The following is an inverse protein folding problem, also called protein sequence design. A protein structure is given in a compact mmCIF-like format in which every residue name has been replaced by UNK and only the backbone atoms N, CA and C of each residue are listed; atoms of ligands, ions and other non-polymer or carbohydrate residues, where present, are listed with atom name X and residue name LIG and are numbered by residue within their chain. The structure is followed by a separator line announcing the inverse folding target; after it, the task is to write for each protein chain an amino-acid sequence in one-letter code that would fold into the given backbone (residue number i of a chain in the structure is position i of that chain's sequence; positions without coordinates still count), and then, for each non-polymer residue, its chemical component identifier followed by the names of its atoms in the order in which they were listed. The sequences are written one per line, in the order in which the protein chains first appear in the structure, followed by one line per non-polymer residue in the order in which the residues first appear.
data_IF_883984302738
#
_entry.id   IF_883984302738
#
_cell.length_a   1.000
_cell.length_b   1.000
_cell.length_c   1.000
_cell.angle_alpha   90.00
_cell.angle_beta   90.00
_cell.angle_gamma   90.00
#
_symmetry.space_group_name_H-M   'P 1'
#
loop_
_entity.id
_entity.type
_entity.pdbx_description
1 polymer ?
#
# COMPACT_ATOMS: atom_id res chain seq x y z
N UNK A 1 17.69 -4.01 -23.26
CA UNK A 1 17.08 -3.50 -22.26
C UNK A 1 16.39 -4.41 -21.63
N UNK A 2 17.34 -4.69 -20.34
CA UNK A 2 16.58 -5.36 -19.58
C UNK A 2 15.42 -5.14 -18.71
N UNK A 3 14.44 -6.43 -19.19
CA UNK A 3 12.90 -6.55 -18.56
C UNK A 3 13.10 -6.70 -17.25
N UNK A 4 13.34 -5.29 -16.86
CA UNK A 4 13.42 -4.64 -15.48
C UNK A 4 12.29 -4.64 -15.25
N UNK A 5 11.10 -5.69 -14.31
CA UNK A 5 9.89 -5.40 -13.96
C UNK A 5 9.73 -4.03 -13.37
N UNK A 6 8.78 -2.97 -13.95
CA UNK A 6 8.34 -1.88 -13.61
C UNK A 6 7.20 -2.23 -12.16
N UNK A 7 7.63 -2.73 -10.98
CA UNK A 7 6.85 -2.93 -9.85
C UNK A 7 5.70 -1.78 -9.76
N UNK A 8 4.59 -2.31 -9.67
CA UNK A 8 3.34 -1.27 -9.55
C UNK A 8 3.62 -0.45 -8.43
N UNK A 9 2.23 0.79 -8.09
CA UNK A 9 2.22 1.61 -7.34
C UNK A 9 1.68 1.36 -6.14
N UNK A 10 1.65 0.43 -5.46
CA UNK A 10 1.12 -0.23 -4.45
C UNK A 10 0.56 0.60 -3.42
N UNK A 11 1.53 1.62 -2.78
CA UNK A 11 1.30 2.95 -1.90
C UNK A 11 0.15 3.48 -2.40
N UNK A 12 -0.13 3.95 -3.54
CA UNK A 12 -1.33 4.60 -4.06
C UNK A 12 -2.37 3.98 -4.16
N UNK A 13 -2.40 2.47 -4.51
CA UNK A 13 -3.82 1.89 -4.53
C UNK A 13 -3.57 1.87 -3.20
N UNK A 14 -2.94 1.07 -2.33
CA UNK A 14 -3.70 1.16 -0.64
C UNK A 14 -4.16 2.73 -0.44
N UNK A 15 -4.02 4.01 -0.77
CA UNK A 15 -4.00 5.06 -0.37
C UNK A 15 -5.09 5.56 -1.19
N UNK A 16 -5.67 5.33 -1.88
CA UNK A 16 -7.17 5.05 -2.77
C UNK A 16 -8.14 3.77 -2.12
N UNK A 17 -7.20 2.98 -1.69
CA UNK A 17 -8.67 2.23 -1.08
C UNK A 17 -8.67 2.78 0.48
N UNK A 18 -7.81 2.97 1.33
CA UNK A 18 -8.64 3.96 2.35
C UNK A 18 -9.15 4.83 2.41
N UNK A 19 -9.05 5.84 1.30
CA UNK A 19 -10.00 7.49 1.21
C UNK A 19 -11.16 6.57 0.53
N UNK A 20 -11.54 5.54 -0.03
CA UNK A 20 -12.75 4.99 -0.41
C UNK A 20 -13.28 4.63 0.70
N UNK A 21 -12.73 3.66 1.74
CA UNK A 21 -13.35 3.29 3.13
C UNK A 21 -13.46 4.46 3.97
N UNK A 22 -12.85 5.47 4.38
CA UNK A 22 -12.72 6.64 5.11
C UNK A 22 -14.12 7.27 4.66
N UNK A 23 -14.53 7.45 3.39
CA UNK A 23 -15.63 7.94 3.04
C UNK A 23 -16.99 7.29 3.17
N UNK A 24 -17.10 6.02 2.79
CA UNK A 24 -17.71 5.27 2.92
C UNK A 24 -18.46 4.71 4.26
N UNK A 25 -17.26 4.59 4.96
CA UNK A 25 -17.81 4.72 6.50
C UNK A 25 -18.38 6.27 7.22
N UNK A 26 -17.61 7.41 6.79
CA UNK A 26 -18.18 8.57 7.36
C UNK A 26 -19.90 9.00 6.63
N UNK A 27 -20.38 8.35 5.24
CA UNK A 27 -21.48 8.55 4.92
C UNK A 27 -22.93 7.12 5.88
N UNK A 28 -22.03 6.23 5.95
CA UNK A 28 -22.95 5.08 6.71
C UNK A 28 -22.97 6.08 8.28
N UNK A 29 -21.90 6.58 8.85
CA UNK A 29 -22.44 7.06 10.12
C UNK A 29 -23.10 8.11 10.20
N UNK A 30 -23.05 9.24 9.04
CA UNK A 30 -23.85 9.94 8.47
C UNK A 30 -25.81 9.63 8.38
N UNK A 31 -25.91 8.50 7.45
CA UNK A 31 -27.08 7.78 7.72
C UNK A 31 -27.58 7.40 8.96
N UNK A 32 -26.62 6.84 9.71
CA UNK A 32 -26.76 6.82 11.36
C UNK A 32 -27.99 7.81 12.05
N UNK A 33 -26.87 9.16 12.07
CA UNK A 33 -27.41 10.10 12.59
C UNK A 33 -28.69 10.71 12.05
N UNK A 34 -28.78 10.63 10.90
CA UNK A 34 -30.31 10.75 10.27
C UNK A 34 -31.17 10.49 10.42
N UNK A 35 -31.10 8.94 10.69
CA UNK A 35 -32.12 7.57 10.93
C UNK A 35 -32.41 8.24 12.67
N UNK A 36 -31.27 8.51 13.81
CA UNK A 36 -31.54 8.73 14.94
C UNK A 36 -32.24 9.80 15.32
N UNK A 37 -32.14 10.73 14.13
CA UNK A 37 -32.53 12.52 14.23
C UNK A 37 -34.43 12.36 14.14
N UNK A 38 -34.43 11.69 13.20
CA UNK A 38 -35.81 11.16 12.44
C UNK A 38 -36.82 10.62 13.68
N UNK A 39 -35.85 9.71 14.52
CA UNK A 39 -36.40 8.44 15.39
C UNK A 39 -37.11 9.82 16.46
N UNK A 40 -35.78 10.64 17.00
CA UNK A 40 -36.37 11.51 17.91
C UNK A 40 -37.41 12.33 17.44
N UNK A 41 -37.82 13.18 16.41
CA UNK A 41 -38.86 13.73 15.73
C UNK A 41 -40.02 13.28 15.95
N UNK A 42 -40.10 11.44 15.71
CA UNK A 42 -41.18 11.14 15.11
C UNK A 42 -41.74 10.58 16.96
N UNK A 43 -40.76 10.76 18.22
CA UNK A 43 -40.94 10.04 19.04
C UNK A 43 -42.18 11.77 19.76
N UNK A 44 -41.48 12.58 19.55
CA UNK A 44 -42.19 13.88 19.72
C UNK A 44 -43.12 14.53 19.18
N UNK A 45 -43.32 14.07 17.49
CA UNK A 45 -44.70 13.88 16.78
C UNK A 45 -45.91 13.04 17.57
N UNK A 46 -45.13 11.83 18.22
CA UNK A 46 -46.34 11.10 18.65
C UNK A 46 -46.95 11.53 19.71
N UNK A 47 -46.77 12.18 20.96
CA UNK A 47 -46.44 13.04 21.79
C UNK A 47 -47.99 14.20 21.88
N UNK A 48 -47.76 14.36 20.07
CA UNK A 48 -49.01 15.85 19.80
C UNK A 48 -49.72 15.01 18.85
N UNK A 49 -49.77 13.46 19.34
CA UNK A 49 -50.63 13.03 18.02
C UNK A 49 -50.67 12.90 16.40
N UNK A 50 -49.40 13.52 15.96
CA UNK A 50 -48.95 13.79 14.46
C UNK A 50 -48.11 12.73 13.98
N UNK A 51 -47.55 11.45 14.62
CA UNK A 51 -46.72 10.29 14.46
C UNK A 51 -46.69 9.91 12.94
N UNK A 52 -48.17 9.90 12.22
CA UNK A 52 -48.25 9.52 10.77
C UNK A 52 -47.44 10.14 9.78
N UNK A 53 -46.59 11.80 10.18
CA UNK A 53 -46.31 12.68 8.58
C UNK A 53 -44.99 11.86 8.79
N UNK A 54 -44.30 11.54 9.90
CA UNK A 54 -42.65 11.27 9.63
C UNK A 54 -42.80 9.50 9.30
N UNK A 55 -43.93 9.17 9.35
CA UNK A 55 -43.32 6.90 9.12
C UNK A 55 -43.10 6.87 7.58
N UNK A 56 -43.21 7.46 7.09
CA UNK A 56 -42.56 7.21 5.06
C UNK A 56 -41.14 7.46 5.36
N UNK A 57 -40.73 8.81 6.15
CA UNK A 57 -39.19 9.15 6.10
C UNK A 57 -38.39 8.28 6.65
N UNK A 58 -39.11 8.19 7.86
CA UNK A 58 -38.42 7.24 8.79
C UNK A 58 -37.74 5.71 8.16
N UNK A 59 -39.18 5.02 7.29
CA UNK A 59 -38.95 4.01 6.27
C UNK A 59 -37.52 3.95 5.40
N UNK A 60 -37.45 5.06 4.74
CA UNK A 60 -36.31 5.40 3.77
C UNK A 60 -35.04 5.92 4.24
N UNK A 61 -35.12 6.22 5.91
CA UNK A 61 -33.88 6.41 6.17
C UNK A 61 -33.43 5.52 6.90
N UNK A 62 -34.30 4.35 7.63
CA UNK A 62 -33.69 3.04 7.87
C UNK A 62 -33.43 1.83 6.70
N UNK A 63 -33.84 2.71 5.21
CA UNK A 63 -33.61 1.38 4.01
C UNK A 63 -32.12 2.23 3.98
N UNK A 64 -32.06 3.83 3.51
CA UNK A 64 -30.76 4.15 3.24
C UNK A 64 -29.65 3.98 4.19
N UNK A 65 -29.98 3.80 6.04
CA UNK A 65 -28.92 3.34 6.81
C UNK A 65 -28.32 2.17 6.25
N UNK A 66 -29.90 0.90 6.30
CA UNK A 66 -28.79 -0.69 5.79
C UNK A 66 -28.34 -0.57 4.58
N UNK A 67 -28.45 0.46 3.57
CA UNK A 67 -27.61 0.45 2.40
C UNK A 67 -25.97 0.82 2.53
N UNK A 68 -26.24 2.26 3.70
CA UNK A 68 -24.88 2.68 3.53
C UNK A 68 -23.64 1.91 4.75
N UNK A 69 -24.40 1.53 5.45
CA UNK A 69 -23.60 0.29 6.56
C UNK A 69 -23.03 -0.90 5.37
N UNK A 70 -24.09 -1.65 5.05
CA UNK A 70 -23.90 -2.62 4.31
C UNK A 70 -22.63 -2.32 2.89
N UNK A 71 -22.88 -1.29 2.19
CA UNK A 71 -21.79 -0.64 1.45
C UNK A 71 -20.19 -0.36 2.06
N UNK A 72 -20.13 0.34 3.61
CA UNK A 72 -19.24 0.48 4.21
C UNK A 72 -18.63 -0.76 3.95
N UNK A 73 -19.06 -2.02 5.23
CA UNK A 73 -18.85 -2.92 5.35
C UNK A 73 -18.22 -3.59 4.27
N UNK A 74 -18.79 -3.78 3.60
CA UNK A 74 -18.51 -4.91 2.09
C UNK A 74 -17.19 -3.95 1.40
N UNK A 75 -17.22 -2.84 1.14
CA UNK A 75 -15.49 -2.48 0.85
C UNK A 75 -14.58 -2.36 1.90
N UNK A 76 -14.83 -2.37 2.64
CA UNK A 76 -13.92 -2.63 4.22
C UNK A 76 -13.14 -3.95 4.09
N UNK A 77 -14.23 -4.91 3.38
CA UNK A 77 -13.83 -6.33 3.83
C UNK A 77 -12.94 -6.60 2.39
N UNK A 78 -13.78 -6.27 0.93
CA UNK A 78 -12.74 -6.58 0.11
C UNK A 78 -11.24 -5.53 0.06
N UNK A 79 -11.57 -4.68 0.79
CA UNK A 79 -9.82 -3.56 0.69
C UNK A 79 -8.65 -3.91 1.90
N UNK A 80 -9.28 -5.13 3.07
CA UNK A 80 -8.49 -5.61 3.75
C UNK A 80 -8.34 -7.23 3.18
N UNK A 81 -8.97 -7.56 1.98
CA UNK A 81 -8.56 -8.87 1.28
C UNK A 81 -7.50 -8.55 0.51
N UNK A 82 -7.98 -7.03 -0.39
CA UNK A 82 -6.99 -7.05 -1.41
C UNK A 82 -5.37 -6.30 -0.95
N UNK A 83 -5.55 -5.76 0.30
CA UNK A 83 -4.13 -5.38 1.69
C UNK A 83 -3.73 -6.49 1.55
N UNK A 84 -4.32 -7.57 2.70
CA UNK A 84 -3.66 -8.53 3.30
C UNK A 84 -3.46 -10.16 2.84
N UNK A 85 -3.90 -10.49 1.85
CA UNK A 85 -4.49 -11.65 1.16
C UNK A 85 -3.74 -11.26 -0.43
N UNK A 86 -3.83 -10.46 -1.22
CA UNK A 86 -3.69 -10.24 -2.33
C UNK A 86 -2.08 -9.03 -2.71
N UNK A 87 -1.87 -8.19 -1.87
CA UNK A 87 -0.98 -7.64 -2.00
C UNK A 87 0.05 -7.49 -0.47
N UNK A 88 0.25 -8.31 0.33
CA UNK A 88 0.94 -9.13 1.39
C UNK A 88 2.45 -9.46 0.60
N UNK A 89 3.50 -8.92 1.02
CA UNK A 89 4.32 -10.13 0.36
C UNK A 89 4.54 -11.69 0.69
N UNK A 90 4.34 -12.05 2.56
CA UNK A 90 4.18 -13.45 2.42
C UNK A 90 2.35 -13.27 2.45
N UNK A 91 2.60 -14.43 1.20
CA UNK A 91 0.98 -14.78 0.64
C UNK A 91 1.16 -15.47 -0.24
N UNK A 92 -0.12 -16.20 -1.12
CA UNK A 92 -0.30 -16.91 -2.00
C UNK A 92 0.46 -17.07 -3.43
N UNK A 93 0.34 -18.00 -3.99
CA UNK A 93 1.15 -18.08 -5.08
C UNK A 93 0.78 -16.73 -6.45
N UNK A 94 1.02 -16.68 -7.06
CA UNK A 94 0.97 -15.67 -8.05
C UNK A 94 -0.56 -15.91 -8.77
N UNK A 95 -0.79 -17.53 -9.42
CA UNK A 95 -2.02 -17.56 -9.77
C UNK A 95 -3.13 -17.48 -8.80
N UNK A 96 -2.91 -18.01 -7.53
CA UNK A 96 -4.03 -17.71 -6.34
C UNK A 96 -4.22 -16.12 -6.31
N UNK A 97 -3.28 -15.25 -6.27
CA UNK A 97 -3.60 -14.13 -5.99
C UNK A 97 -3.94 -13.39 -7.25
N UNK A 98 -3.87 -13.72 -8.45
CA UNK A 98 -4.86 -13.34 -9.83
C UNK A 98 -6.15 -13.28 -9.52
N UNK A 99 -6.52 -14.73 -9.23
CA UNK A 99 -8.22 -15.48 -8.62
C UNK A 99 -8.74 -14.12 -7.79
N UNK A 100 -7.63 -14.22 -6.57
CA UNK A 100 -8.67 -13.64 -5.82
C UNK A 100 -8.50 -11.90 -6.34
N UNK A 101 -7.76 -11.64 -7.46
CA UNK A 101 -7.62 -10.18 -7.19
C UNK A 101 -8.89 -9.74 -8.27
N UNK A 102 -9.18 -10.62 -9.31
CA UNK A 102 -10.15 -10.76 -10.10
C UNK A 102 -11.19 -10.57 -9.79
N UNK A 103 -11.32 -11.98 -8.53
CA UNK A 103 -12.65 -11.61 -7.24
C UNK A 103 -13.02 -10.48 -7.03
N UNK A 104 -12.07 -9.69 -6.48
CA UNK A 104 -12.23 -8.22 -5.74
C UNK A 104 -12.47 -7.49 -6.76
N UNK A 105 -11.69 -7.32 -7.81
CA UNK A 105 -12.58 -6.62 -8.77
C UNK A 105 -13.77 -6.62 -9.69
N UNK A 106 -13.93 -7.94 -9.55
CA UNK A 106 -15.68 -8.04 -9.86
C UNK A 106 -16.86 -7.66 -8.90
N UNK A 107 -16.40 -7.58 -7.58
CA UNK A 107 -17.06 -7.24 -6.48
C UNK A 107 -17.26 -6.07 -6.47
N UNK A 108 -16.04 -5.45 -6.51
CA UNK A 108 -16.83 -3.87 -6.80
C UNK A 108 -17.35 -3.48 -8.13
N UNK A 109 -17.13 -4.27 -9.12
CA UNK A 109 -18.62 -3.84 -10.02
C UNK A 109 -19.68 -3.71 -9.27
N UNK A 110 -19.79 -4.87 -8.97
CA UNK A 110 -21.67 -4.96 -8.55
C UNK A 110 -21.83 -4.44 -7.68
N UNK A 111 -20.85 -3.44 -6.55
CA UNK A 111 -21.17 -2.91 -5.86
C UNK A 111 -21.39 -1.09 -6.70
N UNK A 112 -20.62 -0.78 -7.33
CA UNK A 112 -20.18 0.07 -7.89
C UNK A 112 -21.91 0.48 -8.61
N UNK A 113 -22.50 -0.95 -9.22
CA UNK A 113 -23.91 -0.39 -10.13
C UNK A 113 -24.93 0.04 -8.84
N UNK A 114 -24.27 -0.30 -7.37
CA UNK A 114 -25.24 -0.64 -6.25
C UNK A 114 -25.51 1.21 -5.52
N UNK A 115 -24.83 1.87 -6.12
CA UNK A 115 -25.28 3.27 -6.28
C UNK A 115 -24.10 3.92 -5.85
N UNK A 116 -22.22 4.07 -5.76
CA UNK A 116 -21.47 4.64 -5.39
C UNK A 116 -20.48 4.28 -6.82
N UNK A 117 -20.96 6.07 -7.20
CA UNK A 117 -20.35 6.57 -8.49
C UNK A 117 -18.38 6.36 -8.09
N UNK A 118 -18.04 6.65 -6.51
CA UNK A 118 -16.66 6.51 -6.07
C UNK A 118 -16.07 5.32 -6.07
N UNK A 119 -16.44 4.15 -6.28
CA UNK A 119 -15.84 3.17 -6.53
C UNK A 119 -15.45 2.84 -7.94
N UNK A 120 -16.24 3.97 -8.82
CA UNK A 120 -15.36 3.61 -10.20
C UNK A 120 -13.78 4.00 -10.20
N UNK A 121 -13.29 5.06 -10.01
CA UNK A 121 -12.02 5.20 -10.04
C UNK A 121 -10.74 4.09 -9.55
N UNK A 122 -11.54 3.40 -8.14
CA UNK A 122 -10.26 2.46 -7.48
C UNK A 122 -10.54 0.99 -8.54
N UNK A 123 -11.63 0.48 -8.86
CA UNK A 123 -12.02 -0.40 -9.70
C UNK A 123 -11.39 -0.28 -10.80
N UNK A 124 -11.20 1.16 -11.91
CA UNK A 124 -10.73 0.81 -12.98
C UNK A 124 -9.42 0.82 -12.76
N UNK A 125 -8.48 1.33 -11.90
CA UNK A 125 -7.06 1.67 -11.65
C UNK A 125 -6.99 -0.06 -11.17
N UNK A 126 -7.50 -0.69 -10.07
CA UNK A 126 -6.85 -1.75 -9.95
C UNK A 126 -7.20 -2.79 -11.32
N UNK A 127 -8.25 -2.66 -11.89
CA UNK A 127 -8.38 -3.34 -13.09
C UNK A 127 -7.10 -3.26 -14.36
N UNK A 128 -6.99 -1.89 -14.80
CA UNK A 128 -5.41 -2.01 -15.52
C UNK A 128 -4.42 -1.91 -14.39
N UNK A 129 -3.94 -1.87 -13.95
CA UNK A 129 -2.81 -2.27 -13.23
C UNK A 129 -2.28 -3.63 -12.60
N UNK A 130 -3.32 -4.61 -12.55
CA UNK A 130 -3.34 -6.11 -11.82
C UNK A 130 -2.04 -6.80 -11.79
N UNK A 131 -1.21 -6.70 -13.26
CA UNK A 131 -0.38 -7.84 -13.39
C UNK A 131 0.76 -6.75 -12.89
N UNK A 132 1.22 -5.41 -12.96
CA UNK A 132 2.04 -4.20 -12.15
C UNK A 132 2.25 -4.71 -10.98
N UNK A 133 1.02 -4.30 -10.42
CA UNK A 133 0.81 -4.68 -9.10
C UNK A 133 0.55 -5.93 -8.36
N UNK A 134 0.86 -6.98 -9.14
CA UNK A 134 1.27 -8.57 -8.81
C UNK A 134 3.10 -8.80 -9.19
N UNK A 135 4.18 -7.93 -9.79
CA UNK A 135 4.65 -8.19 -10.58
C UNK A 135 5.61 -9.05 -9.34
N UNK A 136 5.59 -8.21 -7.90
CA UNK A 136 6.60 -8.68 -6.92
C UNK A 136 6.41 -9.83 -6.61
N UNK A 137 5.24 -10.39 -6.77
CA UNK A 137 4.88 -11.90 -6.37
C UNK A 137 5.45 -12.60 -7.17
N UNK A 138 5.45 -12.46 -8.77
CA UNK A 138 6.12 -12.85 -9.76
C UNK A 138 7.59 -13.39 -8.95
N UNK A 139 8.34 -12.10 -9.10
CA UNK A 139 8.90 -12.19 -8.73
C UNK A 139 10.08 -13.32 -7.39
N UNK A 140 8.96 -12.67 -6.45
CA UNK A 140 8.76 -13.32 -4.95
C UNK A 140 8.84 -15.44 -5.31
N UNK A 141 8.39 -15.68 -5.95
CA UNK A 141 7.58 -17.04 -6.54
C UNK A 141 9.05 -17.16 -7.12
N UNK A 142 9.69 -16.52 -8.16
CA UNK A 142 10.94 -17.05 -9.01
C UNK A 142 11.79 -17.41 -7.95
N UNK A 143 12.15 -16.28 -6.79
CA UNK A 143 12.87 -16.54 -5.45
C UNK A 143 12.73 -18.09 -4.53
N UNK A 144 11.76 -18.45 -4.26
CA UNK A 144 10.98 -19.06 -3.35
C UNK A 144 11.77 -20.76 -4.49
N UNK A 145 10.83 -20.49 -5.97
CA UNK A 145 11.67 -22.12 -6.56
C UNK A 145 13.14 -21.95 -6.34
N UNK A 146 14.54 -21.33 -6.68
CA UNK A 146 15.35 -20.68 -6.62
C UNK A 146 15.97 -21.92 -5.29
N UNK A 147 15.35 -20.97 -4.21
CA UNK A 147 15.44 -21.62 -2.98
C UNK A 147 15.42 -23.44 -2.85
N UNK A 148 14.28 -23.53 -3.09
CA UNK A 148 13.86 -24.94 -3.22
C UNK A 148 14.96 -26.13 -4.09
N UNK A 149 15.41 -25.42 -4.91
CA UNK A 149 16.29 -26.34 -5.83
C UNK A 149 17.64 -26.29 -5.07
N UNK A 150 17.61 -24.82 -4.61
CA UNK A 150 19.60 -24.70 -3.61
C UNK A 150 19.31 -26.26 -2.82
N UNK A 151 18.15 -25.82 -1.50
CA UNK A 151 17.92 -26.39 -0.42
C UNK A 151 17.75 -27.94 -0.61
N UNK A 152 17.66 -28.61 -1.61
CA UNK A 152 16.90 -29.80 -1.87
C UNK A 152 15.58 -29.86 -1.21
N UNK A 153 14.30 -29.29 -0.95
CA UNK A 153 13.57 -29.26 -0.84
C UNK A 153 12.36 -28.51 -1.39
N UNK A 154 11.39 -29.60 -0.83
CA UNK A 154 9.84 -29.34 -1.34
C UNK A 154 9.27 -28.15 -1.66
N UNK A 155 9.25 -26.89 -2.65
CA UNK A 155 8.17 -25.79 -2.83
C UNK A 155 7.10 -25.67 -1.89
N UNK A 156 6.20 -26.64 -1.49
CA UNK A 156 5.15 -26.14 -0.54
C UNK A 156 5.71 -25.94 0.91
N UNK A 157 6.79 -26.45 1.06
CA UNK A 157 7.25 -26.05 2.49
C UNK A 157 8.19 -24.71 2.50
N UNK A 158 9.12 -25.01 1.61
CA UNK A 158 9.28 -23.27 1.56
C UNK A 158 8.62 -21.84 1.45
N UNK A 159 7.62 -22.54 0.39
CA UNK A 159 6.51 -21.48 0.92
C UNK A 159 5.44 -21.74 2.43
N UNK A 160 5.36 -22.12 2.88
CA UNK A 160 4.43 -22.32 4.19
C UNK A 160 5.78 -21.59 5.34
N UNK A 161 7.15 -21.91 5.07
CA UNK A 161 8.47 -20.66 5.45
C UNK A 161 7.79 -19.54 5.38
N UNK A 162 7.94 -18.95 4.03
CA UNK A 162 7.22 -17.86 3.41
C UNK A 162 6.14 -17.09 3.96
N UNK A 163 4.80 -17.71 4.39
CA UNK A 163 3.60 -17.72 4.89
C UNK A 163 4.24 -17.85 6.27
N UNK A 164 4.85 -17.80 7.06
CA UNK A 164 4.94 -17.72 8.21
C UNK A 164 5.47 -16.39 9.25
N UNK A 165 5.88 -15.56 8.03
CA UNK A 165 6.63 -14.17 7.94
C UNK A 165 5.07 -13.33 7.89
N UNK A 166 4.11 -13.92 7.63
CA UNK A 166 2.35 -13.14 7.71
C UNK A 166 2.42 -13.26 9.35
N UNK A 167 2.76 -13.93 10.31
CA UNK A 167 1.99 -13.55 11.51
C UNK A 167 3.18 -13.08 12.20
N UNK A 168 2.77 -12.53 13.46
CA UNK A 168 3.50 -11.68 14.52
C UNK A 168 4.63 -13.20 15.07
N UNK A 169 6.00 -12.54 15.37
CA UNK A 169 6.70 -13.55 16.16
C UNK A 169 6.14 -13.48 17.69
N UNK A 170 4.86 -12.47 17.96
CA UNK A 170 4.52 -12.58 19.26
C UNK A 170 3.38 -13.31 19.70
N UNK A 171 2.78 -13.87 18.68
CA UNK A 171 1.61 -15.08 18.68
C UNK A 171 1.85 -16.00 18.72
N UNK A 172 0.70 -16.94 19.63
CA UNK A 172 1.12 -18.15 19.66
C UNK A 172 1.03 -18.98 18.20
N UNK A 173 0.02 -18.82 17.20
CA UNK A 173 -0.25 -19.06 15.87
C UNK A 173 1.25 -19.33 15.48
N UNK A 174 2.18 -18.00 15.42
CA UNK A 174 3.63 -18.27 14.92
C UNK A 174 4.42 -19.22 15.48
N UNK A 175 4.27 -19.39 16.77
CA UNK A 175 5.26 -20.60 17.22
C UNK A 175 4.62 -22.12 17.38
N UNK A 176 3.30 -22.02 16.81
CA UNK A 176 3.09 -23.20 16.68
C UNK A 176 3.37 -23.69 15.31
N UNK A 177 2.80 -22.75 13.81
CA UNK A 177 3.51 -23.05 12.84
C UNK A 177 5.20 -23.30 12.62
N UNK A 178 5.78 -22.61 13.15
CA UNK A 178 7.19 -22.19 13.29
C UNK A 178 7.77 -23.98 13.99
N UNK A 179 7.05 -24.27 14.99
CA UNK A 179 7.62 -26.08 15.52
C UNK A 179 7.03 -26.83 14.12
N UNK A 180 5.98 -27.17 13.87
CA UNK A 180 5.69 -27.48 12.92
C UNK A 180 6.53 -28.06 11.66
N UNK A 181 7.17 -26.57 11.53
CA UNK A 181 8.04 -26.42 10.14
C UNK A 181 9.18 -26.90 10.66
N UNK A 182 9.71 -26.54 11.64
CA UNK A 182 11.23 -26.88 12.30
C UNK A 182 10.65 -28.50 12.40
N UNK A 183 9.87 -29.46 12.73
CA UNK A 183 10.09 -30.63 12.97
C UNK A 183 10.03 -31.30 11.24
N UNK A 184 9.75 -30.92 10.16
CA UNK A 184 8.96 -31.27 9.31
C UNK A 184 10.87 -31.13 8.45
N UNK A 185 11.53 -30.09 8.67
CA UNK A 185 12.83 -29.47 8.29
C UNK A 185 13.98 -29.61 8.80
N UNK A 186 13.62 -29.93 10.41
CA UNK A 186 15.14 -30.41 11.27
C UNK A 186 16.07 -29.42 11.02
N UNK A 187 17.57 -29.84 10.94
CA UNK A 187 18.81 -28.67 10.86
C UNK A 187 18.33 -28.04 9.30
N UNK A 188 17.67 -28.14 8.10
CA UNK A 188 17.68 -27.18 7.22
C UNK A 188 16.51 -26.09 7.68
N UNK A 189 15.89 -25.84 8.75
CA UNK A 189 14.70 -25.15 8.73
C UNK A 189 15.40 -23.24 8.88
N UNK A 190 16.60 -22.96 9.68
CA UNK A 190 17.23 -22.38 9.80
C UNK A 190 18.12 -21.64 8.94
N UNK A 191 18.62 -22.51 7.98
CA UNK A 191 19.17 -21.82 6.67
C UNK A 191 18.33 -21.50 5.55
N UNK A 192 17.07 -22.70 5.72
CA UNK A 192 15.28 -22.10 4.37
C UNK A 192 14.97 -20.65 5.43
N UNK A 193 14.71 -20.80 6.33
CA UNK A 193 14.03 -18.80 6.91
C UNK A 193 15.12 -17.85 6.71
N UNK A 194 16.50 -18.08 6.72
CA UNK A 194 17.16 -17.04 6.73
C UNK A 194 17.10 -16.57 5.10
N UNK A 195 17.17 -17.84 4.69
CA UNK A 195 17.33 -17.57 2.88
C UNK A 195 16.20 -16.65 2.06
N UNK A 196 14.92 -17.80 2.71
CA UNK A 196 13.32 -16.96 2.57
C UNK A 196 13.37 -15.50 2.96
N UNK A 197 13.96 -14.80 4.26
CA UNK A 197 13.85 -13.62 4.92
C UNK A 197 14.66 -12.82 4.08
N UNK A 198 15.77 -13.17 3.34
CA UNK A 198 16.79 -12.84 2.77
C UNK A 198 16.06 -12.11 1.42
N UNK A 199 15.46 -13.11 0.67
CA UNK A 199 14.58 -13.37 -0.93
C UNK A 199 13.43 -12.14 -0.64
N UNK A 200 12.69 -12.33 0.25
CA UNK A 200 11.41 -11.42 0.71
C UNK A 200 12.27 -9.95 1.13
N UNK A 201 13.62 -9.74 1.55
CA UNK A 201 14.07 -8.47 2.15
C UNK A 201 14.36 -7.69 0.61
N UNK A 202 15.10 -8.31 -0.41
CA UNK A 202 15.25 -8.16 -1.85
C UNK A 202 14.27 -7.77 -2.69
N UNK A 203 12.62 -8.47 -2.08
CA UNK A 203 11.75 -8.00 -2.75
C UNK A 203 11.26 -6.43 -3.03
N UNK A 204 11.50 -5.98 -3.95
CA UNK A 204 10.55 -4.47 -3.54
C UNK A 204 9.37 -4.52 -3.75
N UNK A 205 8.43 -4.48 -3.05
CA UNK A 205 6.58 -4.02 -3.01
C UNK A 205 6.67 -3.07 -3.88
N UNK A 206 7.24 -1.84 -3.98
CA UNK A 206 6.66 -0.53 -3.99
C UNK A 206 7.78 0.12 -4.69
N UNK A 207 7.99 1.00 -5.72
CA UNK A 207 8.57 2.13 -5.93
C UNK A 207 8.97 3.55 -4.96
N UNK A 208 8.42 2.74 -3.83
CA UNK A 208 8.64 3.92 -2.44
C UNK A 208 9.76 5.17 -2.19
N UNK A 209 11.08 3.97 -3.22
CA UNK A 209 12.45 4.81 -3.59
C UNK A 209 12.28 5.81 -4.66
N UNK A 210 11.08 5.96 -6.04
CA UNK A 210 11.19 6.45 -6.46
C UNK A 210 9.90 7.23 -6.27
N UNK A 211 8.75 6.73 -5.03
CA UNK A 211 7.21 7.93 -5.07
C UNK A 211 8.32 9.05 -4.02
N UNK A 212 9.28 8.32 -3.48
CA UNK A 212 10.44 9.18 -2.22
C UNK A 212 10.85 10.99 -3.00
N UNK A 213 11.30 10.25 -4.49
CA UNK A 213 12.02 11.09 -5.29
C UNK A 213 11.16 11.53 -6.11
N UNK A 214 9.64 11.84 -6.32
CA UNK A 214 8.91 12.49 -6.80
C UNK A 214 8.42 13.57 -5.87
N UNK A 215 7.93 13.25 -5.17
CA UNK A 215 7.67 13.89 -3.71
C UNK A 215 8.37 14.83 -3.13
N UNK A 216 9.87 14.21 -3.24
CA UNK A 216 10.69 15.73 -3.03
C UNK A 216 10.72 16.62 -4.57
N UNK A 217 10.84 16.27 -5.70
CA UNK A 217 10.91 16.71 -6.75
C UNK A 217 9.30 17.61 -7.06
N UNK A 218 8.17 17.42 -6.37
CA UNK A 218 7.05 17.89 -6.55
C UNK A 218 7.04 19.26 -5.78
N UNK A 219 7.65 19.49 -5.08
CA UNK A 219 7.87 20.80 -4.02
C UNK A 219 8.93 21.80 -4.94
N UNK A 220 9.59 21.16 -5.81
CA UNK A 220 10.19 22.02 -6.92
C UNK A 220 9.36 22.70 -7.87
N UNK A 221 9.02 21.52 -8.42
CA UNK A 221 7.81 21.69 -9.72
C UNK A 221 6.93 22.64 -9.36
N UNK A 222 5.89 23.04 -8.27
CA UNK A 222 5.36 23.90 -7.90
C UNK A 222 5.67 25.37 -7.49
N UNK A 223 7.21 25.24 -7.80
CA UNK A 223 7.47 27.06 -7.31
C UNK A 223 7.85 26.88 -9.50
N UNK A 224 7.45 26.65 -10.11
CA UNK A 224 7.73 27.46 -11.40
C UNK A 224 6.63 26.87 -12.21
N UNK A 225 6.26 27.99 -13.06
CA UNK A 225 4.94 27.53 -13.84
C UNK A 225 5.52 26.88 -15.49
N UNK A 226 6.60 26.89 -15.61
CA UNK A 226 7.18 26.23 -16.63
C UNK A 226 8.31 25.59 -16.63
N UNK A 227 8.45 24.33 -16.41
CA UNK A 227 10.11 23.22 -16.38
C UNK A 227 10.59 22.98 -17.70
N UNK A 228 11.83 23.68 -18.09
CA UNK A 228 12.56 24.04 -19.78
C UNK A 228 13.60 22.54 -18.92
N UNK A 229 14.16 22.42 -19.62
CA UNK A 229 15.29 21.11 -20.00
C UNK A 229 16.66 21.57 -18.65
N UNK A 230 17.13 23.09 -18.78
CA UNK A 230 17.89 23.52 -18.11
C UNK A 230 17.65 23.40 -16.60
N UNK A 231 16.14 24.01 -16.48
CA UNK A 231 15.82 23.80 -14.91
C UNK A 231 15.84 22.42 -14.19
N UNK A 232 15.47 21.56 -15.01
CA UNK A 232 15.89 19.80 -14.44
C UNK A 232 17.46 19.72 -14.63
N UNK A 233 18.03 19.96 -15.22
CA UNK A 233 19.27 19.30 -15.40
C UNK A 233 19.99 20.34 -14.11
N UNK A 234 19.39 21.50 -14.14
CA UNK A 234 19.90 22.25 -12.43
C UNK A 234 19.57 21.21 -11.11
N UNK A 235 18.19 21.36 -11.23
CA UNK A 235 17.53 20.21 -10.27
C UNK A 235 18.16 19.20 -10.28
N UNK A 236 18.67 18.18 -10.89
CA UNK A 236 18.98 16.74 -11.10
C UNK A 236 20.34 17.31 -10.68
N UNK A 237 21.44 18.47 -10.81
CA UNK A 237 22.50 18.84 -10.04
C UNK A 237 22.71 18.98 -8.94
N UNK A 238 21.68 19.57 -7.97
CA UNK A 238 21.45 19.97 -7.34
C UNK A 238 21.25 19.14 -6.00
N UNK A 239 20.04 17.96 -6.46
CA UNK A 239 19.80 16.93 -5.95
C UNK A 239 20.67 15.82 -5.74
N UNK A 240 21.84 15.97 -6.59
CA UNK A 240 23.19 14.82 -6.26
C UNK A 240 23.12 15.67 -5.28
N UNK A 241 23.94 16.96 -5.22
CA UNK A 241 25.39 17.01 -4.68
C UNK A 241 24.99 18.05 -3.20
N UNK A 242 23.41 18.22 -2.95
CA UNK A 242 22.68 19.07 -1.83
C UNK A 242 23.26 17.42 -0.55
N UNK A 243 24.09 17.78 0.67
CA UNK A 243 24.01 17.19 1.85
C UNK A 243 22.81 16.81 2.20
N UNK A 244 22.64 15.50 3.24
CA UNK A 244 21.24 15.41 3.74
C UNK A 244 21.55 16.08 5.34
N UNK A 245 20.51 16.50 5.34
CA UNK A 245 20.31 17.56 6.58
C UNK A 245 19.94 16.43 7.65
N UNK A 246 18.93 15.48 7.28
CA UNK A 246 18.42 14.36 8.79
C UNK A 246 18.52 13.44 7.90
N UNK A 247 18.21 11.99 7.61
CA UNK A 247 18.40 10.53 7.73
C UNK A 247 17.68 9.99 8.48
N UNK A 248 17.40 8.98 8.58
CA UNK A 248 17.38 7.56 9.25
C UNK A 248 18.16 6.47 9.06
N UNK A 249 19.42 6.73 8.33
CA UNK A 249 20.67 6.01 8.37
C UNK A 249 21.76 7.09 8.58
N UNK A 250 22.13 6.87 10.10
CA UNK A 250 23.24 8.04 10.39
C UNK A 250 23.91 7.89 9.77
N UNK A 251 24.63 7.06 9.09
CA UNK A 251 26.07 7.13 8.07
C UNK A 251 25.56 8.06 7.18
N UNK A 252 24.38 8.71 6.24
CA UNK A 252 24.22 9.25 5.33
C UNK A 252 23.93 10.70 5.94
N UNK A 253 23.74 10.59 6.97
CA UNK A 253 24.03 12.69 8.01
C UNK A 253 24.93 13.37 7.40
N UNK A 254 24.80 14.87 6.73
CA UNK A 254 26.05 15.23 5.95
C UNK A 254 26.24 14.89 5.17
N UNK A 255 26.33 14.08 4.20
CA UNK A 255 26.85 13.46 2.91
C UNK A 255 25.66 13.90 1.74
N UNK A 256 26.24 13.90 0.56
CA UNK A 256 25.15 14.08 -0.59
C UNK A 256 25.48 12.76 -1.21
N UNK A 257 24.17 12.23 -2.01
CA UNK A 257 24.12 11.34 -2.69
C UNK A 257 25.30 10.92 -3.71
N UNK A 258 25.65 11.86 -3.80
CA UNK A 258 27.39 11.47 -5.08
C UNK A 258 28.79 11.14 -3.96
N UNK A 259 28.49 11.78 -2.93
CA UNK A 259 30.01 11.60 -2.01
C UNK A 259 29.27 9.96 -1.60
N UNK A 260 28.00 9.69 -1.34
CA UNK A 260 27.42 8.34 -0.87
C UNK A 260 27.73 7.43 -2.19
N UNK A 261 27.76 7.59 -3.35
CA UNK A 261 27.98 6.77 -4.45
C UNK A 261 29.45 6.64 -5.26
N UNK A 262 30.31 7.79 -4.81
CA UNK A 262 31.83 7.08 -5.02
C UNK A 262 32.55 7.80 -3.89
N UNK A 263 32.25 7.43 -2.96
CA UNK A 263 33.01 7.71 -1.56
C UNK A 263 34.11 9.42 -1.68
N UNK A 264 33.76 9.44 -2.73
CA UNK A 264 34.69 11.12 -2.84
C UNK A 264 33.99 12.19 -1.66
N UNK A 265 34.61 12.79 -1.10
CA UNK A 265 34.43 14.11 -0.71
C UNK A 265 34.26 15.18 -1.85
N UNK A 266 33.13 16.20 -1.76
CA UNK A 266 32.84 16.87 -2.57
C UNK A 266 32.86 18.43 -1.75
N UNK A 267 33.09 19.59 -2.91
CA UNK A 267 32.92 20.74 -2.16
C UNK A 267 31.65 21.30 -2.10
N UNK A 268 30.79 22.20 -1.43
CA UNK A 268 29.99 22.58 -1.33
C UNK A 268 29.19 22.62 -2.65
N UNK A 269 27.62 22.36 -3.11
CA UNK A 269 26.92 22.18 -4.52
C UNK A 269 27.70 23.55 -4.74
N UNK A 270 27.01 24.61 -3.92
CA UNK A 270 27.41 26.29 -4.83
C UNK A 270 28.44 26.70 -5.26
N UNK A 271 29.54 26.38 -4.66
CA UNK A 271 31.15 26.03 -5.14
C UNK A 271 31.19 25.34 -6.56
N UNK A 272 30.69 24.29 -6.60
CA UNK A 272 30.84 23.28 -7.51
C UNK A 272 30.50 24.12 -8.88
N UNK A 273 29.40 25.18 -8.64
CA UNK A 273 28.57 25.92 -9.62
C UNK A 273 29.49 27.03 -10.00
N UNK A 274 30.92 27.20 -8.82
CA UNK A 274 31.97 28.83 -9.37
C UNK A 274 31.48 29.74 -8.10
N UNK A 275 29.97 29.73 -7.53
CA UNK A 275 29.71 30.32 -6.86
C UNK A 275 30.21 30.68 -5.12
N UNK A 276 30.13 31.30 -5.09
CA UNK A 276 31.06 32.13 -3.50
C UNK A 276 30.06 31.72 -2.61
N UNK A 277 30.06 30.71 -1.23
CA UNK A 277 29.16 30.70 -0.53
C UNK A 277 29.11 32.15 0.58
N UNK A 278 27.88 32.88 0.96
CA UNK A 278 27.91 33.69 2.23
C UNK A 278 28.20 33.04 3.90
N UNK A 279 29.02 33.77 4.11
CA UNK A 279 29.63 32.98 5.44
C UNK A 279 29.50 34.41 6.27
N UNK A 280 28.96 34.28 6.96
CA UNK A 280 28.74 35.62 8.29
C UNK A 280 29.54 35.78 9.16
N UNK A 281 30.18 36.44 9.29
CA UNK A 281 31.32 36.94 10.22
C UNK A 281 30.77 36.73 11.45
#
# INVERSE_FOLDING_TARGET
MGDIPCHGDLFHIQQQCQSLTNILSRQAAGATSRRQKLEQQMELAKQQSRGNRLSTKLTLARQAERQAVQLSRDIETLTQWLSHDVLALAGPTLAERQELFDFIVAELKLREVAGCQRIHPLRVALFKQRDDLLAFAKVLDQKLVDIAQCFHTPLHLVRAVCLLHRRKPTSATYWQRWNQLYHQLSGKFHFLLAAVTEAMTHTPRASSLVENLNSRLRNYFFLRRQLGPQYLDLLRFFLNHRTFMRSECLERVGKSPTELMTGQPHAHWLELLGLQRFRRA
#
